data_IF_223806719800
#
_entry.id   IF_223806719800
#
_cell.length_a   1.000
_cell.length_b   1.000
_cell.length_c   1.000
_cell.angle_alpha   90.00
_cell.angle_beta   90.00
_cell.angle_gamma   90.00
#
_symmetry.space_group_name_H-M   'P 1'
#
loop_
_entity.id
_entity.type
_entity.pdbx_description
1 polymer ?
#
# COMPACT_ATOMS: atom_id res chain seq x y z
N UNK A 1 9.48 14.58 -1.83
CA UNK A 1 9.55 13.12 -2.08
C UNK A 1 10.14 12.44 -3.49
N UNK A 2 11.07 11.82 -3.44
CA UNK A 2 11.75 10.90 -4.67
C UNK A 2 11.72 9.43 -4.38
N UNK A 3 11.16 9.54 -5.97
CA UNK A 3 10.49 7.98 -5.87
C UNK A 3 12.07 6.46 -5.82
N UNK A 4 11.60 5.15 -5.50
CA UNK A 4 12.25 3.80 -5.30
C UNK A 4 13.82 4.11 -6.37
N UNK A 5 14.69 3.95 -5.87
CA UNK A 5 16.02 3.43 -6.55
C UNK A 5 16.42 1.96 -5.84
N UNK A 6 16.46 0.80 -6.78
CA UNK A 6 17.36 -0.30 -6.82
C UNK A 6 19.09 -0.17 -5.62
N UNK A 7 19.02 -0.25 -4.92
CA UNK A 7 20.05 -0.26 -4.47
C UNK A 7 20.50 -1.32 -3.48
N UNK A 8 21.92 -2.23 -3.63
CA UNK A 8 22.37 -3.59 -2.90
C UNK A 8 20.82 -4.41 -2.53
N UNK A 9 20.43 -5.03 -3.55
CA UNK A 9 19.42 -5.86 -3.52
C UNK A 9 17.74 -4.93 -2.43
N UNK A 10 17.57 -3.59 -2.52
CA UNK A 10 16.75 -3.19 -1.63
C UNK A 10 15.99 -1.94 -2.24
N UNK A 11 15.00 -1.45 -2.17
CA UNK A 11 14.36 -0.37 -2.85
C UNK A 11 14.53 0.96 -1.98
N UNK A 12 14.79 2.00 -2.61
CA UNK A 12 15.41 2.72 -1.85
C UNK A 12 14.53 4.43 -1.89
N UNK A 13 13.39 4.81 -1.84
CA UNK A 13 13.07 6.08 -1.82
C UNK A 13 13.50 7.41 -1.22
N UNK A 14 13.36 8.25 -1.24
CA UNK A 14 13.59 9.67 -0.08
C UNK A 14 12.12 10.59 0.38
N UNK A 15 12.25 10.34 1.12
CA UNK A 15 11.10 10.99 2.42
C UNK A 15 11.51 11.39 4.00
N UNK A 16 11.21 12.99 3.17
CA UNK A 16 11.46 13.83 4.06
C UNK A 16 10.66 13.30 5.71
N UNK A 17 11.24 13.86 6.68
CA UNK A 17 10.42 14.21 7.88
C UNK A 17 9.15 13.88 8.20
N UNK A 18 8.48 15.48 7.33
CA UNK A 18 7.70 15.98 7.25
C UNK A 18 6.38 15.28 6.18
N UNK A 19 6.96 15.35 5.10
CA UNK A 19 6.51 13.90 4.02
C UNK A 19 5.84 12.73 4.88
N UNK A 20 6.99 12.06 5.69
CA UNK A 20 7.05 10.76 6.44
C UNK A 20 6.08 10.69 7.21
N UNK A 21 6.01 11.48 8.57
CA UNK A 21 4.49 11.87 9.17
C UNK A 21 3.32 12.15 8.44
N UNK A 22 3.19 12.63 7.66
CA UNK A 22 1.83 12.79 6.50
C UNK A 22 1.85 11.14 6.08
N UNK A 23 2.17 10.79 5.65
CA UNK A 23 2.16 9.39 5.22
C UNK A 23 1.83 8.33 6.34
N UNK A 24 3.08 8.20 7.68
CA UNK A 24 2.76 7.24 8.48
C UNK A 24 1.06 7.92 9.23
N UNK A 25 0.64 9.13 9.13
CA UNK A 25 -0.81 9.57 9.95
C UNK A 25 -1.89 8.70 8.79
N UNK A 26 -1.42 8.89 7.88
CA UNK A 26 -2.79 8.13 6.89
C UNK A 26 -2.75 6.54 7.37
N UNK A 27 -1.59 6.05 7.14
CA UNK A 27 -1.63 4.68 7.47
C UNK A 27 -2.34 4.70 8.82
N UNK A 28 -1.82 4.69 9.61
CA UNK A 28 -2.51 5.24 10.93
C UNK A 28 -4.47 5.14 10.76
N UNK A 29 -4.77 6.18 10.41
CA UNK A 29 -5.89 6.62 9.74
C UNK A 29 -6.68 5.65 9.32
N UNK A 30 -6.36 4.45 8.19
CA UNK A 30 -6.71 3.93 7.09
C UNK A 30 -6.44 2.08 8.15
N UNK A 31 -5.16 1.70 9.35
CA UNK A 31 -5.74 1.18 10.10
C UNK A 31 -6.72 1.29 11.30
N UNK A 32 -7.14 2.56 11.65
CA UNK A 32 -8.60 2.53 12.75
C UNK A 32 -9.72 2.38 11.87
N UNK A 33 -9.53 2.89 10.43
CA UNK A 33 -10.66 2.70 9.87
C UNK A 33 -11.39 0.90 9.65
N UNK A 34 -10.07 0.57 9.46
CA UNK A 34 -10.14 -1.27 9.46
C UNK A 34 -10.23 -2.23 10.81
N UNK A 35 -10.11 -1.35 11.77
CA UNK A 35 -10.18 -1.60 13.12
C UNK A 35 -9.31 -1.85 13.83
N UNK A 36 -8.25 -1.81 13.25
CA UNK A 36 -6.96 -2.17 14.23
C UNK A 36 -6.76 -1.36 15.04
N UNK A 37 -5.82 -1.02 16.11
CA UNK A 37 -5.68 -0.33 16.90
C UNK A 37 -4.23 0.94 15.86
N UNK A 38 -3.97 2.26 16.41
CA UNK A 38 -3.67 3.07 15.93
C UNK A 38 -2.29 2.91 16.77
N UNK A 39 -0.86 2.82 15.56
CA UNK A 39 0.71 2.76 16.18
C UNK A 39 0.86 3.48 16.73
N UNK A 40 0.92 4.90 16.06
CA UNK A 40 1.22 6.01 16.95
C UNK A 40 0.73 6.28 18.39
N UNK A 41 -0.67 5.70 18.73
CA UNK A 41 -0.94 5.40 19.89
C UNK A 41 0.04 4.85 20.90
N UNK A 42 0.15 3.54 20.17
CA UNK A 42 0.83 3.13 21.60
C UNK A 42 2.22 3.27 22.07
N UNK A 43 3.14 3.85 21.01
CA UNK A 43 4.53 4.40 20.91
C UNK A 43 3.86 6.12 21.47
N UNK A 44 2.91 6.24 22.11
CA UNK A 44 2.87 7.47 23.25
C UNK A 44 2.31 6.71 24.34
N UNK A 45 2.22 5.56 24.95
CA UNK A 45 2.16 5.20 25.91
C UNK A 45 2.86 4.00 26.95
N UNK A 46 3.47 4.71 27.22
CA UNK A 46 4.64 3.55 27.81
C UNK A 46 4.55 4.16 29.09
N UNK A 47 3.22 4.46 29.56
CA UNK A 47 2.71 4.54 30.78
C UNK A 47 1.61 4.37 31.37
N UNK A 48 0.51 3.92 30.27
CA UNK A 48 -0.39 3.04 30.61
C UNK A 48 -0.60 1.78 30.86
N UNK A 49 -1.14 1.32 32.13
CA UNK A 49 -1.64 -0.40 32.10
C UNK A 49 -2.14 -1.24 31.16
N UNK A 50 -1.57 -2.01 29.95
CA UNK A 50 -2.37 -2.25 29.38
C UNK A 50 -3.73 -3.04 29.56
N UNK A 51 -4.69 -3.09 29.19
CA UNK A 51 -5.97 -3.95 29.43
C UNK A 51 -5.63 -5.36 29.20
N UNK A 52 -6.24 -6.32 29.44
CA UNK A 52 -6.01 -7.43 29.30
C UNK A 52 -6.40 -7.96 28.00
N UNK A 53 -5.61 -8.01 27.06
CA UNK A 53 -5.78 -8.77 25.83
C UNK A 53 -6.02 -10.48 25.85
N UNK A 54 -7.30 -10.41 26.22
CA UNK A 54 -7.80 -11.82 25.80
C UNK A 54 -6.86 -12.89 25.00
N UNK A 55 -6.26 -13.80 25.37
CA UNK A 55 -5.46 -14.62 24.43
C UNK A 55 -6.11 -15.67 23.72
N UNK A 56 -6.30 -15.73 22.56
CA UNK A 56 -6.74 -16.87 21.82
C UNK A 56 -8.14 -17.35 21.85
N UNK A 57 -9.02 -16.75 20.96
CA UNK A 57 -10.62 -17.32 20.72
C UNK A 57 -9.59 -18.20 19.67
N UNK A 58 -10.65 -19.51 19.58
CA UNK A 58 -10.69 -20.25 18.30
C UNK A 58 -11.51 -19.66 17.22
N UNK A 59 -11.24 -19.85 16.06
CA UNK A 59 -12.36 -19.43 14.79
C UNK A 59 -14.11 -19.66 15.28
N UNK A 60 -14.43 -18.57 15.98
CA UNK A 60 -15.74 -18.77 16.14
C UNK A 60 -16.21 -18.62 13.95
N UNK A 61 -17.17 -19.54 14.01
CA UNK A 61 -18.05 -19.90 12.91
C UNK A 61 -18.97 -18.75 13.00
N UNK A 62 -18.84 -17.28 12.62
CA UNK A 62 -19.93 -16.34 12.73
C UNK A 62 -21.17 -16.48 11.97
N UNK A 63 -22.23 -16.94 12.69
CA UNK A 63 -23.74 -17.71 12.42
C UNK A 63 -24.24 -16.36 11.46
N UNK A 64 -24.28 -15.89 11.94
CA UNK A 64 -25.09 -14.22 11.38
C UNK A 64 -24.48 -13.53 10.52
N UNK A 65 -24.82 -13.31 9.53
CA UNK A 65 -24.40 -12.29 7.99
C UNK A 65 -23.72 -11.02 8.21
N UNK A 66 -23.36 -10.63 8.09
CA UNK A 66 -22.22 -9.18 8.14
C UNK A 66 -22.66 -8.59 7.01
N UNK A 67 -23.69 -7.12 7.99
CA UNK A 67 -24.12 -6.04 6.89
C UNK A 67 -22.86 -5.18 5.79
N UNK A 68 -23.22 -5.35 5.19
CA UNK A 68 -22.02 -4.44 4.14
C UNK A 68 -21.88 -3.08 4.87
N UNK A 69 -20.41 -2.80 4.98
CA UNK A 69 -19.68 -1.85 5.66
C UNK A 69 -20.04 -0.09 5.48
N UNK A 70 -20.87 0.26 6.22
CA UNK A 70 -21.26 1.55 6.61
C UNK A 70 -20.68 2.56 5.89
N UNK A 71 -19.11 2.62 5.68
CA UNK A 71 -18.30 3.15 5.12
C UNK A 71 -18.34 2.78 3.72
N UNK A 72 -18.26 4.03 2.52
CA UNK A 72 -17.75 3.54 1.52
C UNK A 72 -16.40 3.40 0.94
N UNK A 73 -15.33 3.99 1.84
CA UNK A 73 -13.91 3.65 1.61
C UNK A 73 -13.60 2.09 2.29
N UNK A 74 -14.30 1.69 3.25
CA UNK A 74 -14.07 0.32 3.88
C UNK A 74 -14.53 -0.50 2.80
N UNK A 75 -16.00 -0.47 2.13
CA UNK A 75 -16.38 -1.21 1.10
C UNK A 75 -15.70 -1.16 -0.24
N UNK A 76 -14.93 0.01 -0.46
CA UNK A 76 -13.48 0.01 -1.69
C UNK A 76 -12.64 -1.39 -1.09
N UNK A 77 -11.99 -0.85 0.13
CA UNK A 77 -10.96 -1.98 0.68
C UNK A 77 -11.79 -3.17 0.49
N UNK A 78 -12.78 -3.84 1.27
CA UNK A 78 -13.09 -4.89 1.13
C UNK A 78 -14.65 -5.14 0.43
N UNK A 79 -14.46 -5.46 -1.08
CA UNK A 79 -15.08 -5.15 -2.20
C UNK A 79 -15.79 -7.00 -2.20
N UNK A 80 -17.48 -6.53 -2.46
CA UNK A 80 -18.11 -7.56 -2.58
C UNK A 80 -17.89 -8.66 -3.27
N UNK A 81 -18.25 -10.59 -3.07
CA UNK A 81 -17.53 -11.06 -3.76
C UNK A 81 -18.11 -11.48 -5.12
N UNK A 82 -19.52 -10.93 -4.92
CA UNK A 82 -20.61 -10.83 -6.05
C UNK A 82 -21.47 -9.82 -5.85
N UNK A 83 -22.03 -9.18 -7.09
CA UNK A 83 -22.43 -7.94 -7.48
C UNK A 83 -24.02 -8.11 -7.76
N UNK A 84 -24.11 -9.51 -8.23
CA UNK A 84 -25.48 -9.70 -8.51
C UNK A 84 -26.21 -10.53 -7.97
N UNK A 85 -25.69 -11.10 -6.46
CA UNK A 85 -26.29 -12.26 -5.95
C UNK A 85 -25.74 -11.96 -4.15
N UNK A 86 -27.01 -10.66 -3.50
CA UNK A 86 -26.46 -10.33 -2.23
C UNK A 86 -26.52 -11.30 -1.04
N UNK A 87 -27.34 -12.65 -1.43
CA UNK A 87 -27.19 -13.40 -0.41
C UNK A 87 -25.63 -14.42 -0.46
N UNK A 88 -25.26 -14.82 -1.49
CA UNK A 88 -23.85 -15.11 -1.80
C UNK A 88 -22.65 -14.46 -1.30
N UNK A 89 -22.94 -12.91 -2.07
CA UNK A 89 -21.64 -12.12 -0.74
C UNK A 89 -22.06 -12.48 0.27
N UNK A 90 -22.76 -12.07 1.06
CA UNK A 90 -22.88 -12.04 2.47
C UNK A 90 -22.74 -13.27 3.06
N UNK A 91 -22.55 -14.56 2.34
CA UNK A 91 -22.16 -15.90 2.57
C UNK A 91 -20.69 -15.73 2.24
N UNK A 92 -20.01 -15.02 1.26
CA UNK A 92 -18.66 -14.44 1.46
C UNK A 92 -18.02 -14.10 2.09
N UNK A 93 -18.81 -12.55 2.64
CA UNK A 93 -18.28 -11.65 3.54
C UNK A 93 -17.68 -12.18 4.77
N UNK A 94 -19.40 -12.99 5.02
CA UNK A 94 -19.48 -14.35 6.61
C UNK A 94 -17.61 -15.18 6.58
N UNK A 95 -17.25 -15.70 5.74
CA UNK A 95 -16.03 -16.45 5.37
C UNK A 95 -14.93 -15.61 5.16
N UNK A 96 -14.94 -14.78 5.01
CA UNK A 96 -13.26 -14.37 4.25
C UNK A 96 -13.21 -12.91 4.51
N UNK A 97 -14.00 -11.64 5.21
CA UNK A 97 -13.78 -10.37 5.14
C UNK A 97 -13.12 -10.44 6.63
N UNK A 98 -12.99 -11.07 7.94
CA UNK A 98 -12.05 -11.19 8.46
C UNK A 98 -10.39 -11.40 8.09
N UNK A 99 -10.42 -12.45 7.46
CA UNK A 99 -8.97 -12.80 6.47
C UNK A 99 -8.40 -11.63 5.94
N UNK A 100 -9.22 -10.90 5.15
CA UNK A 100 -8.94 -9.58 4.23
C UNK A 100 -8.46 -8.69 4.79
N UNK A 101 -9.41 -8.48 5.86
CA UNK A 101 -9.29 -7.34 7.24
C UNK A 101 -8.02 -7.78 7.76
N UNK A 102 -7.39 -8.71 8.30
CA UNK A 102 -5.91 -8.78 8.24
C UNK A 102 -4.93 -9.18 7.47
N UNK A 103 -5.11 -9.51 6.37
CA UNK A 103 -3.87 -9.43 5.66
C UNK A 103 -3.93 -7.55 5.20
N UNK A 104 -4.52 -6.76 4.89
CA UNK A 104 -4.59 -5.78 4.81
C UNK A 104 -4.08 -4.83 5.73
N UNK A 105 -4.24 -5.47 6.76
CA UNK A 105 -3.27 -4.70 8.18
C UNK A 105 -2.39 -4.89 8.40
N UNK A 106 -1.85 -6.74 8.16
CA UNK A 106 -0.56 -6.61 7.87
C UNK A 106 0.39 -5.71 7.07
N UNK A 107 -0.55 -5.47 5.66
CA UNK A 107 0.65 -4.93 4.59
C UNK A 107 0.54 -3.50 5.13
N UNK A 108 -0.24 -2.77 5.99
CA UNK A 108 -0.35 -1.86 6.39
C UNK A 108 0.81 -1.42 7.77
N UNK A 109 0.62 -2.39 8.20
CA UNK A 109 1.93 -2.44 9.39
C UNK A 109 3.27 -2.73 9.16
N UNK A 110 3.30 -3.10 7.56
CA UNK A 110 4.45 -3.34 7.39
C UNK A 110 5.09 -1.81 6.22
N UNK A 111 4.39 -1.04 5.91
CA UNK A 111 4.27 -0.22 5.58
C UNK A 111 4.84 0.98 6.70
N UNK A 112 4.10 1.21 7.38
CA UNK A 112 4.40 1.49 8.86
C UNK A 112 5.70 1.17 9.45
N UNK A 113 6.06 0.40 9.79
CA UNK A 113 7.53 -0.41 10.28
C UNK A 113 8.63 0.59 9.24
N UNK A 114 8.46 0.39 7.84
CA UNK A 114 9.19 0.91 7.33
C UNK A 114 9.70 2.29 6.89
N UNK A 115 8.12 2.92 7.56
CA UNK A 115 8.17 4.39 7.69
C UNK A 115 9.14 4.58 8.69
N UNK A 116 9.02 4.33 9.85
CA UNK A 116 9.05 4.26 11.54
C UNK A 116 10.38 3.91 11.44
N UNK A 117 11.55 3.36 10.71
CA UNK A 117 12.61 2.25 10.59
C UNK A 117 13.66 3.18 9.48
N UNK A 118 13.90 4.43 9.34
CA UNK A 118 14.92 5.42 8.16
C UNK A 118 16.29 5.11 8.14
N UNK A 119 16.40 4.00 6.91
CA UNK A 119 18.12 3.91 6.40
C UNK A 119 18.69 2.97 6.99
N UNK A 120 18.54 2.60 8.52
CA UNK A 120 19.23 1.60 9.16
C UNK A 120 20.20 2.50 9.78
N UNK A 121 19.87 4.22 10.29
CA UNK A 121 20.67 4.82 11.35
C UNK A 121 21.49 6.17 10.18
N UNK A 122 21.97 5.65 9.31
CA UNK A 122 22.81 6.55 8.39
C UNK A 122 21.77 7.91 7.97
N UNK A 123 20.57 7.73 7.39
CA UNK A 123 20.07 8.78 6.74
C UNK A 123 18.43 8.60 7.02
N UNK A 124 18.07 9.92 7.67
CA UNK A 124 16.81 9.88 8.07
C UNK A 124 15.95 9.91 7.20
N UNK A 125 16.02 10.55 6.22
CA UNK A 125 15.34 10.98 4.96
C UNK A 125 15.31 9.34 3.76
N UNK A 126 15.74 8.47 4.10
CA UNK A 126 15.34 7.46 3.25
C UNK A 126 13.81 6.63 3.98
N UNK A 127 13.29 5.83 2.67
CA UNK A 127 12.52 4.71 3.11
C UNK A 127 13.01 3.48 2.44
N UNK A 128 13.18 2.50 3.07
CA UNK A 128 13.75 1.50 3.00
C UNK A 128 13.16 0.21 2.92
N UNK A 129 13.29 -0.46 1.74
CA UNK A 129 12.26 -1.37 1.22
C UNK A 129 12.57 -2.91 1.08
N UNK A 130 12.62 -3.82 1.73
CA UNK A 130 13.57 -4.96 1.11
C UNK A 130 12.84 -5.66 -0.01
N UNK A 131 13.48 -6.95 -0.76
CA UNK A 131 12.85 -7.29 -1.97
C UNK A 131 11.08 -7.93 -1.33
N UNK A 132 11.59 -8.83 -0.32
CA UNK A 132 10.61 -9.68 0.62
C UNK A 132 9.03 -8.72 0.84
N UNK A 133 9.54 -7.91 1.12
CA UNK A 133 8.21 -6.45 1.47
C UNK A 133 7.62 -5.83 0.70
N UNK A 134 8.63 -5.27 -0.58
CA UNK A 134 8.04 -4.93 -1.63
C UNK A 134 6.76 -5.12 -1.98
N UNK A 135 6.01 -6.17 -2.38
CA UNK A 135 5.24 -6.58 -2.39
C UNK A 135 3.60 -6.42 -1.74
N UNK A 136 3.95 -6.16 -0.51
CA UNK A 136 3.35 -6.23 0.52
C UNK A 136 2.77 -4.42 0.77
N UNK A 137 4.04 -3.77 0.99
CA UNK A 137 3.96 -2.02 0.94
C UNK A 137 3.57 -1.69 -0.53
N UNK A 138 3.80 -2.36 -1.82
CA UNK A 138 2.89 -2.19 -3.01
C UNK A 138 1.43 -1.70 -2.53
N UNK A 139 1.09 -2.97 -1.64
CA UNK A 139 -0.25 -3.50 -2.29
C UNK A 139 -0.79 -2.39 -0.51
N UNK A 140 -0.17 -2.30 0.12
CA UNK A 140 -0.83 -1.24 0.98
C UNK A 140 -0.57 0.32 0.67
N UNK A 141 0.25 0.48 -0.81
CA UNK A 141 -0.17 1.63 -1.12
C UNK A 141 -1.33 2.02 -2.07
N UNK A 142 -1.54 0.62 -2.85
CA UNK A 142 -3.41 0.73 -3.09
C UNK A 142 -4.19 0.95 -2.13
N UNK A 143 -3.95 0.80 -1.13
CA UNK A 143 -4.95 -0.11 -0.16
C UNK A 143 -5.44 1.83 0.54
N UNK A 144 -4.25 2.61 0.75
CA UNK A 144 -4.30 3.94 1.08
C UNK A 144 -4.72 4.78 0.07
N UNK A 145 -4.66 4.53 -1.21
CA UNK A 145 -5.06 5.16 -2.28
C UNK A 145 -6.13 5.06 -2.64
N UNK A 146 -7.32 3.86 -2.76
CA UNK A 146 -8.16 3.57 -2.52
C UNK A 146 -9.04 4.09 -1.78
N UNK A 147 -8.64 4.78 -0.09
CA UNK A 147 -9.27 5.24 0.64
C UNK A 147 -9.40 6.71 0.44
N UNK A 148 -8.03 7.55 0.03
CA UNK A 148 -7.95 8.56 -0.50
C UNK A 148 -9.14 9.04 -1.75
N UNK A 149 -8.64 8.06 -2.54
CA UNK A 149 -9.99 8.19 -3.86
C UNK A 149 -11.62 8.74 -3.77
N UNK A 150 -11.83 7.72 -2.55
CA UNK A 150 -13.40 7.36 -2.35
C UNK A 150 -13.33 8.68 -1.36
N UNK A 151 -12.70 9.18 -0.69
CA UNK A 151 -12.89 10.72 -0.17
C UNK A 151 -12.96 11.61 -0.50
N UNK A 152 -12.25 12.05 -1.88
CA UNK A 152 -11.73 12.39 -2.51
C UNK A 152 -13.03 12.71 -3.78
N UNK A 153 -13.98 11.75 -3.98
CA UNK A 153 -15.01 11.83 -4.91
C UNK A 153 -14.79 10.93 -5.88
N UNK A 154 -13.45 10.32 -6.01
CA UNK A 154 -12.64 9.82 -7.52
C UNK A 154 -13.21 8.40 -7.69
N UNK A 155 -14.12 7.95 -8.81
CA UNK A 155 -14.67 6.75 -9.35
C UNK A 155 -14.02 6.62 -10.76
N UNK A 156 -13.45 7.08 -11.33
CA UNK A 156 -13.20 7.18 -12.46
C UNK A 156 -11.99 7.74 -13.15
N UNK A 157 -11.25 7.06 -14.10
CA UNK A 157 -9.58 7.92 -14.84
C UNK A 157 -9.83 9.28 -14.78
N UNK A 158 -11.58 9.33 -15.30
CA UNK A 158 -11.25 10.93 -15.92
C UNK A 158 -11.80 12.11 -14.70
N UNK A 159 -12.20 11.65 -13.64
CA UNK A 159 -12.39 12.24 -12.42
C UNK A 159 -11.16 12.37 -12.09
N UNK A 160 -10.17 11.15 -11.79
CA UNK A 160 -8.68 11.27 -11.12
C UNK A 160 -7.76 11.99 -11.59
N UNK A 161 -8.02 12.67 -13.36
CA UNK A 161 -7.64 13.22 -14.55
C UNK A 161 -7.60 14.96 -13.79
N UNK A 162 -9.31 14.70 -14.09
CA UNK A 162 -9.74 15.83 -13.42
C UNK A 162 -9.13 16.79 -12.12
N UNK A 163 -9.31 16.18 -10.90
CA UNK A 163 -8.57 16.13 -9.71
C UNK A 163 -7.39 16.77 -9.94
N UNK A 164 -6.65 16.65 -10.44
CA UNK A 164 -4.78 16.72 -10.54
C UNK A 164 -4.67 18.36 -11.12
N UNK A 165 -5.88 18.82 -11.68
CA UNK A 165 -6.10 19.93 -12.56
C UNK A 165 -6.07 21.05 -11.35
N UNK A 166 -6.91 20.73 -10.32
CA UNK A 166 -6.36 21.53 -9.17
C UNK A 166 -5.91 22.00 -8.81
N UNK A 167 -4.56 21.16 -8.78
CA UNK A 167 -2.60 21.28 -8.37
C UNK A 167 -2.56 22.36 -9.41
N UNK A 168 -2.63 22.20 -10.21
CA UNK A 168 -2.09 23.27 -10.99
C UNK A 168 -2.52 24.93 -11.26
N UNK A 169 -3.76 24.91 -10.75
CA UNK A 169 -4.18 26.38 -10.35
C UNK A 169 -4.08 27.07 -9.13
N UNK A 170 -3.72 28.36 -8.80
CA UNK A 170 -3.35 29.11 -7.90
C UNK A 170 -4.03 29.33 -6.71
N UNK A 171 -3.16 28.95 -5.69
CA UNK A 171 -4.12 28.87 -4.46
C UNK A 171 -5.49 30.09 -4.34
N UNK A 172 -6.39 29.76 -4.04
CA UNK A 172 -7.78 31.05 -4.05
C UNK A 172 -7.21 31.94 -2.85
N UNK A 173 -7.30 33.17 -2.87
CA UNK A 173 -6.71 33.76 -1.79
C UNK A 173 -7.08 33.31 -0.78
N UNK A 174 -6.04 34.11 0.57
CA UNK A 174 -6.60 33.21 2.05
C UNK A 174 -7.68 34.05 2.82
N UNK A 175 -8.15 34.96 1.95
CA UNK A 175 -9.80 35.58 2.39
C UNK A 175 -11.01 34.35 1.68
N UNK A 176 -10.65 33.80 0.72
CA UNK A 176 -11.60 32.74 0.13
C UNK A 176 -11.23 31.18 0.27
N UNK A 177 -9.89 31.05 0.51
CA UNK A 177 -9.59 29.55 1.11
C UNK A 177 -10.62 29.42 2.10
N UNK A 178 -11.80 28.22 1.99
CA UNK A 178 -12.35 27.71 2.91
C UNK A 178 -11.61 26.52 3.09
N UNK A 179 -11.88 26.18 4.76
CA UNK A 179 -10.78 24.98 5.28
C UNK A 179 -11.04 23.52 4.27
N UNK A 180 -12.03 22.99 3.78
CA UNK A 180 -12.32 22.16 3.12
C UNK A 180 -11.80 21.93 1.29
N UNK A 181 -11.55 23.56 1.19
CA UNK A 181 -10.65 23.19 -0.19
C UNK A 181 -9.33 23.25 0.02
N UNK A 182 -8.70 23.84 0.99
CA UNK A 182 -7.43 23.21 1.56
C UNK A 182 -6.88 22.32 1.85
N UNK A 183 -7.93 21.30 2.79
CA UNK A 183 -7.85 20.16 3.08
C UNK A 183 -7.72 18.96 1.51
N UNK A 184 -8.48 19.55 1.06
CA UNK A 184 -8.84 18.79 -0.56
C UNK A 184 -7.56 19.17 -1.36
N UNK A 185 -7.35 20.02 -1.29
CA UNK A 185 -5.83 20.21 -2.16
C UNK A 185 -4.44 18.99 -1.55
N UNK A 186 -4.76 19.15 -0.41
CA UNK A 186 -3.70 18.52 0.61
C UNK A 186 -4.25 16.80 0.29
N UNK A 187 -4.68 16.19 0.18
CA UNK A 187 -5.69 14.92 0.05
C UNK A 187 -5.23 14.62 -1.73
N UNK A 188 -5.46 15.85 -2.29
CA UNK A 188 -5.01 15.72 -3.48
C UNK A 188 -2.99 14.84 -4.35
N UNK A 189 -2.66 16.33 -3.46
CA UNK A 189 -0.96 16.32 -3.37
C UNK A 189 -0.43 14.51 -2.87
N UNK A 190 -1.22 14.08 -1.38
CA UNK A 190 -0.83 12.73 -0.81
C UNK A 190 -1.39 12.01 -1.94
N UNK A 191 -2.37 11.91 -2.32
CA UNK A 191 -2.98 10.69 -3.51
C UNK A 191 -1.49 10.54 -4.94
N UNK A 192 -1.32 12.02 -4.95
CA UNK A 192 -0.05 12.44 -6.27
C UNK A 192 1.12 11.54 -5.67
N UNK A 193 1.51 11.85 -4.51
CA UNK A 193 2.53 11.50 -3.95
C UNK A 193 2.95 9.73 -3.92
N UNK A 194 1.52 9.51 -3.04
CA UNK A 194 1.43 7.73 -3.02
C UNK A 194 1.49 6.88 -4.47
N UNK A 195 1.01 8.00 -5.37
CA UNK A 195 0.94 7.22 -6.90
C UNK A 195 2.50 7.06 -7.41
N UNK A 196 3.14 8.17 -7.13
CA UNK A 196 4.26 8.10 -7.62
C UNK A 196 5.53 7.40 -7.01
N UNK A 197 5.20 7.20 -5.75
CA UNK A 197 6.18 6.03 -4.93
C UNK A 197 5.90 4.72 -5.51
N UNK A 198 4.12 4.35 -5.74
CA UNK A 198 4.02 3.13 -5.70
C UNK A 198 4.42 2.81 -7.14
N UNK A 199 4.22 3.79 -8.41
CA UNK A 199 4.31 3.36 -9.39
C UNK A 199 6.27 2.93 -9.03
N UNK A 200 7.25 3.94 -9.18
CA UNK A 200 8.87 3.92 -8.73
C UNK A 200 8.97 2.36 -8.57
N UNK A 201 7.96 2.09 -7.20
CA UNK A 201 8.61 0.64 -6.34
C UNK A 201 8.04 -0.44 -7.70
N UNK A 202 6.66 -0.45 -7.85
CA UNK A 202 6.20 -1.28 -9.24
C UNK A 202 7.33 -1.87 -9.86
N UNK A 203 7.92 -0.74 -10.95
CA UNK A 203 8.76 -0.70 -12.37
C UNK A 203 9.99 -1.36 -11.54
N UNK A 204 10.69 -1.10 -10.18
CA UNK A 204 11.69 -1.77 -9.66
C UNK A 204 11.58 -2.98 -9.41
N UNK A 205 10.08 -3.81 -8.95
CA UNK A 205 9.78 -5.38 -8.92
C UNK A 205 9.71 -6.36 -10.15
N UNK A 206 9.06 -5.33 -11.06
CA UNK A 206 9.06 -5.61 -12.15
C UNK A 206 10.48 -6.05 -12.97
N UNK A 207 11.12 -4.94 -12.87
CA UNK A 207 12.57 -5.21 -13.15
C UNK A 207 13.41 -6.33 -12.85
N UNK A 208 13.14 -6.67 -11.57
CA UNK A 208 13.90 -7.52 -9.96
C UNK A 208 13.35 -8.71 -10.63
N UNK A 209 12.06 -8.98 -10.84
CA UNK A 209 11.69 -10.27 -11.19
C UNK A 209 12.07 -10.79 -12.74
N UNK A 210 12.09 -10.02 -13.68
CA UNK A 210 12.88 -10.15 -14.94
C UNK A 210 14.40 -10.66 -14.75
N UNK A 211 15.15 -10.01 -13.90
CA UNK A 211 16.30 -10.23 -13.65
C UNK A 211 16.60 -12.18 -13.19
N UNK A 212 15.50 -12.00 -11.82
CA UNK A 212 15.75 -13.27 -11.38
C UNK A 212 15.25 -14.52 -12.13
N UNK A 213 14.56 -14.14 -13.12
CA UNK A 213 13.93 -14.82 -14.21
C UNK A 213 14.91 -15.53 -14.95
N UNK A 214 16.16 -14.28 -15.34
CA UNK A 214 17.20 -14.40 -16.54
C UNK A 214 17.96 -15.71 -15.98
N UNK A 215 18.29 -15.26 -14.31
CA UNK A 215 19.12 -15.76 -13.72
C UNK A 215 19.26 -17.06 -13.32
N UNK A 216 17.80 -17.46 -13.07
CA UNK A 216 17.01 -18.90 -13.12
C UNK A 216 17.28 -19.96 -14.50
N UNK A 217 17.64 -19.56 -15.77
CA UNK A 217 17.93 -20.23 -16.90
C UNK A 217 16.46 -19.78 -17.38
N UNK A 218 16.89 -18.82 -19.21
CA UNK A 218 16.29 -19.05 -20.30
C UNK A 218 17.64 -18.35 -21.19
N UNK A 219 18.69 -18.99 -21.36
CA UNK A 219 19.64 -18.79 -22.15
C UNK A 219 19.45 -19.34 -23.89
N UNK A 220 19.60 -19.18 -24.71
CA UNK A 220 19.43 -19.39 -26.40
C UNK A 220 20.27 -21.03 -26.15
N UNK A 221 19.15 -22.23 -26.65
CA UNK A 221 20.20 -23.37 -26.65
C UNK A 221 21.41 -23.11 -27.48
N UNK A 222 22.68 -22.87 -26.87
CA UNK A 222 24.25 -22.92 -27.78
C UNK A 222 24.01 -23.69 -29.16
N UNK A 223 24.45 -23.34 -29.90
CA UNK A 223 24.66 -24.42 -31.08
C UNK A 223 25.99 -25.15 -30.77
N UNK A 224 25.50 -26.12 -30.09
CA UNK A 224 27.10 -27.11 -30.31
C UNK A 224 27.64 -27.32 -31.26
N UNK A 225 28.22 -26.79 -32.20
CA UNK A 225 29.28 -27.16 -33.35
C UNK A 225 29.70 -28.27 -33.62
N UNK A 226 28.85 -28.68 -34.63
CA UNK A 226 28.95 -30.25 -34.96
C UNK A 226 30.89 -29.72 -35.42
N UNK A 227 31.31 -30.45 -34.51
CA UNK A 227 33.01 -30.41 -34.13
C UNK A 227 32.96 -32.30 -35.00
N UNK A 228 33.50 -31.84 -36.36
CA UNK A 228 34.31 -32.64 -36.94
C UNK A 228 34.83 -33.98 -36.63
N UNK A 229 34.84 -35.10 -37.17
CA UNK A 229 35.12 -36.31 -36.97
C UNK A 229 36.08 -36.63 -38.17
N UNK A 230 37.31 -36.43 -37.83
CA UNK A 230 38.17 -37.82 -38.08
C UNK A 230 38.61 -38.01 -39.23
N UNK A 231 39.41 -37.81 -40.53
CA UNK A 231 40.19 -38.77 -40.94
C UNK A 231 41.28 -39.09 -40.46
N UNK A 232 41.69 -40.70 -40.65
CA UNK A 232 43.18 -41.21 -41.30
C UNK A 232 42.70 -42.56 -40.32
N UNK A 233 42.78 -43.34 -40.37
CA UNK A 233 43.35 -45.24 -39.83
C UNK A 233 43.05 -46.16 -40.93
#
# INVERSE_FOLDING_TARGET
MHGFKARQGRFVARVDEGERAVVASVVADVLELLGAPRPDEEHAGDDRPAAPQEPGGLPHLRTDTPAPPGDPAVRRLLPDASRDDPSLAAEFRRLTEDDLRAQKVDRLEALWRALESPGGGRRRDELVVSAQDAPAVAAALTDLRLVLAERLGVHTDAEADAMYAVLGEPPPPASAARGDHETRRYLVSVYGALTWLQESLVVLMLADARQARRAHGDGPPGTQGTGDVAGSG
#
